data_IF_749648983900
#
_entry.id   IF_749648983900
#
_cell.length_a   1.000
_cell.length_b   1.000
_cell.length_c   1.000
_cell.angle_alpha   90.00
_cell.angle_beta   90.00
_cell.angle_gamma   90.00
#
_symmetry.space_group_name_H-M   'P 1'
#
loop_
_entity.id
_entity.type
_entity.pdbx_description
1 polymer ?
#
# COMPACT_ATOMS: atom_id res chain seq x y z
N UNK A 1 16.83 -5.01 -7.94
CA UNK A 1 15.60 -4.49 -6.41
C UNK A 1 15.81 -6.05 -6.00
N UNK A 2 16.42 -7.43 -5.80
CA UNK A 2 16.65 -8.23 -4.94
C UNK A 2 15.67 -9.29 -4.63
N UNK A 3 14.50 -8.96 -5.28
CA UNK A 3 13.14 -9.70 -4.81
C UNK A 3 13.59 -11.54 -5.65
N UNK A 4 12.85 -12.33 -4.94
CA UNK A 4 12.89 -13.34 -5.15
C UNK A 4 12.07 -13.58 -6.71
N UNK A 5 12.56 -14.45 -7.24
CA UNK A 5 11.81 -14.92 -8.84
C UNK A 5 10.25 -15.07 -8.73
N UNK A 6 10.21 -16.04 -7.92
CA UNK A 6 8.89 -16.51 -7.81
C UNK A 6 7.70 -15.36 -7.71
N UNK A 7 8.02 -14.71 -6.52
CA UNK A 7 7.31 -13.36 -5.65
C UNK A 7 7.68 -12.20 -6.91
N UNK A 8 8.45 -12.13 -7.70
CA UNK A 8 8.21 -10.94 -8.24
C UNK A 8 7.66 -11.28 -10.03
N UNK A 9 7.07 -12.76 -10.15
CA UNK A 9 6.87 -13.06 -11.27
C UNK A 9 4.72 -13.54 -10.86
N UNK A 10 4.88 -13.82 -9.57
CA UNK A 10 3.43 -13.80 -8.88
C UNK A 10 2.83 -12.17 -8.91
N UNK A 11 3.99 -10.98 -9.06
CA UNK A 11 3.52 -9.89 -8.73
C UNK A 11 3.11 -9.27 -10.07
N UNK A 12 4.35 -9.53 -11.25
CA UNK A 12 3.94 -8.95 -12.24
C UNK A 12 2.22 -9.66 -12.76
N UNK A 13 1.99 -11.04 -12.36
CA UNK A 13 0.72 -12.05 -12.37
C UNK A 13 -0.22 -10.78 -12.70
N UNK A 14 -0.03 -10.59 -11.06
CA UNK A 14 -1.31 -9.78 -10.39
C UNK A 14 -1.49 -8.60 -10.83
N UNK A 15 -0.22 -7.77 -11.13
CA UNK A 15 -0.54 -6.25 -11.42
C UNK A 15 -0.60 -6.09 -13.02
N UNK A 16 -0.75 -7.18 -13.63
CA UNK A 16 -1.14 -7.40 -15.44
C UNK A 16 0.46 -6.55 -16.02
N UNK A 17 1.57 -7.08 -15.57
CA UNK A 17 2.69 -6.88 -16.10
C UNK A 17 3.15 -5.26 -15.91
N UNK A 18 2.51 -4.55 -15.14
CA UNK A 18 2.76 -3.52 -14.37
C UNK A 18 4.14 -3.54 -13.14
N UNK A 19 5.61 -3.22 -13.88
CA UNK A 19 6.85 -3.41 -13.10
C UNK A 19 6.55 -2.39 -12.13
N UNK A 20 6.34 -0.94 -12.24
CA UNK A 20 6.63 -0.59 -11.59
C UNK A 20 5.21 -0.45 -9.89
N UNK A 21 4.13 -1.13 -10.48
CA UNK A 21 3.42 -1.01 -9.03
C UNK A 21 3.80 -2.85 -8.57
N UNK A 22 4.07 -3.45 -9.17
CA UNK A 22 4.69 -4.82 -9.04
C UNK A 22 5.68 -4.70 -7.74
N UNK A 23 6.53 -3.83 -8.49
CA UNK A 23 7.91 -3.56 -6.92
C UNK A 23 8.04 -2.90 -6.28
N UNK A 24 6.85 -1.67 -6.47
CA UNK A 24 6.83 -0.53 -5.29
C UNK A 24 5.96 -1.53 -4.33
N UNK A 25 4.98 -2.17 -4.37
CA UNK A 25 4.47 -3.92 -3.84
C UNK A 25 4.97 -4.66 -3.11
N UNK A 26 6.37 -5.10 -4.30
CA UNK A 26 7.00 -5.90 -3.38
C UNK A 26 7.77 -5.06 -2.15
N UNK A 27 8.85 -4.14 -2.51
CA UNK A 27 9.33 -3.24 -1.82
C UNK A 27 8.84 -3.36 -0.26
N UNK A 28 7.09 -2.63 -0.47
CA UNK A 28 6.39 -2.40 0.61
C UNK A 28 6.12 -3.61 1.76
N UNK A 29 6.04 -4.61 0.94
CA UNK A 29 5.80 -5.85 1.71
C UNK A 29 6.87 -6.69 2.26
N UNK A 30 8.31 -6.45 2.12
CA UNK A 30 9.54 -6.96 2.48
C UNK A 30 9.84 -8.28 1.73
N UNK A 31 9.25 -8.00 0.16
CA UNK A 31 10.02 -8.68 -1.00
C UNK A 31 8.75 -9.63 -1.00
N UNK A 32 7.69 -9.91 -0.20
CA UNK A 32 6.53 -10.94 -0.35
C UNK A 32 4.78 -9.84 -0.75
N UNK A 33 4.17 -10.99 -1.41
CA UNK A 33 2.85 -10.06 -2.04
C UNK A 33 1.82 -10.51 -0.83
N UNK A 34 0.88 -9.49 -0.42
CA UNK A 34 0.35 -9.52 0.74
C UNK A 34 -0.78 -10.58 0.41
N UNK A 35 -1.44 -11.62 1.41
CA UNK A 35 -2.10 -12.62 1.49
C UNK A 35 -3.08 -11.78 0.34
N UNK A 36 -3.63 -11.01 0.84
CA UNK A 36 -5.09 -10.89 -0.23
C UNK A 36 -4.91 -10.76 -2.04
N UNK A 37 -3.95 -10.75 -2.18
CA UNK A 37 -3.05 -10.03 -3.83
C UNK A 37 -2.69 -11.85 -4.20
N UNK A 38 -2.78 -12.33 -3.36
CA UNK A 38 -2.14 -14.33 -3.69
C UNK A 38 -3.27 -15.05 -4.41
N UNK A 39 -3.30 -14.60 -6.05
CA UNK A 39 -4.43 -15.31 -6.80
C UNK A 39 -3.97 -16.62 -6.74
N UNK A 40 -5.35 -17.67 -6.44
CA UNK A 40 -5.58 -18.39 -6.35
C UNK A 40 -4.57 -19.72 -7.52
N UNK A 41 -3.37 -20.59 -7.40
CA UNK A 41 -2.97 -21.27 -8.49
C UNK A 41 -4.09 -21.98 -8.80
N UNK A 42 -5.10 -21.96 -9.31
CA UNK A 42 -5.87 -22.57 -10.74
C UNK A 42 -5.85 -22.28 -11.49
N UNK A 43 -5.13 -23.18 -12.44
CA UNK A 43 -4.90 -23.42 -13.89
C UNK A 43 -6.60 -23.91 -14.36
N UNK A 44 -7.57 -23.71 -15.02
CA UNK A 44 -7.99 -24.01 -16.11
C UNK A 44 -9.39 -23.42 -16.64
N UNK A 45 -9.13 -23.12 -17.90
CA UNK A 45 -10.39 -22.07 -18.79
C UNK A 45 -11.30 -23.20 -19.02
N UNK A 46 -12.71 -22.47 -19.39
CA UNK A 46 -13.83 -23.57 -19.95
C UNK A 46 -15.03 -22.46 -19.31
N UNK A 47 -16.07 -21.54 -20.60
CA UNK A 47 -16.83 -21.19 -21.23
C UNK A 47 -17.77 -20.45 -20.92
N UNK A 48 -18.21 -19.18 -21.14
CA UNK A 48 -19.34 -18.52 -21.15
C UNK A 48 -20.91 -19.17 -21.01
N UNK A 49 -21.84 -18.70 -20.03
CA UNK A 49 -22.93 -18.79 -20.38
C UNK A 49 -23.72 -18.30 -19.52
N UNK A 50 -24.46 -16.65 -20.13
CA UNK A 50 -25.72 -16.08 -19.90
C UNK A 50 -26.72 -16.53 -18.68
N UNK A 51 -27.15 -15.34 -17.65
CA UNK A 51 -28.61 -14.97 -17.90
C UNK A 51 -28.67 -13.99 -17.30
N UNK A 52 -29.81 -13.37 -17.64
CA UNK A 52 -30.23 -11.76 -16.73
C UNK A 52 -31.89 -12.24 -16.29
N UNK A 53 -31.79 -11.56 -14.87
CA UNK A 53 -33.18 -11.42 -14.81
C UNK A 53 -33.09 -10.54 -13.09
N UNK A 54 -33.49 -9.16 -13.69
CA UNK A 54 -34.45 -8.54 -12.65
C UNK A 54 -34.34 -8.61 -10.79
N UNK A 55 -34.33 -7.57 -9.93
CA UNK A 55 -34.60 -6.16 -10.55
C UNK A 55 -34.93 -5.75 -8.81
N UNK A 56 -34.38 -4.32 -9.08
CA UNK A 56 -35.10 -3.88 -7.50
C UNK A 56 -34.24 -3.04 -6.54
N UNK A 57 -34.19 -1.60 -6.56
CA UNK A 57 -34.30 -0.97 -5.29
C UNK A 57 -32.43 -0.19 -5.40
N UNK A 58 -32.31 0.70 -5.98
CA UNK A 58 -32.35 1.84 -6.03
C UNK A 58 -32.04 3.42 -6.99
N UNK A 59 -33.03 4.11 -7.16
CA UNK A 59 -33.16 4.84 -8.13
C UNK A 59 -32.21 5.90 -7.43
N UNK A 60 -31.32 6.60 -8.34
CA UNK A 60 -30.41 7.38 -8.15
C UNK A 60 -29.97 7.29 -9.64
N UNK A 61 -30.12 9.14 -10.35
CA UNK A 61 -29.79 9.08 -11.67
C UNK A 61 -28.30 9.35 -12.00
N UNK A 62 -27.68 8.69 -12.92
CA UNK A 62 -26.61 8.89 -13.58
C UNK A 62 -26.01 10.10 -14.00
N UNK A 63 -25.94 10.70 -13.51
CA UNK A 63 -25.70 12.31 -13.41
C UNK A 63 -24.71 12.73 -11.36
N UNK A 64 -24.60 11.91 -10.73
CA UNK A 64 -23.84 12.29 -9.61
C UNK A 64 -22.97 11.35 -9.76
N UNK A 65 -22.39 10.61 -10.11
CA UNK A 65 -21.29 9.86 -10.27
C UNK A 65 -19.63 10.81 -11.02
N UNK A 66 -20.72 11.69 -12.02
CA UNK A 66 -19.73 12.70 -12.50
C UNK A 66 -18.89 13.31 -11.68
N UNK A 67 -20.58 14.15 -11.22
CA UNK A 67 -20.26 15.33 -9.64
C UNK A 67 -19.65 14.61 -8.66
N UNK A 68 -19.31 13.25 -7.88
CA UNK A 68 -19.09 12.86 -7.33
C UNK A 68 -17.48 12.60 -7.16
N UNK A 69 -16.96 12.26 -8.65
CA UNK A 69 -15.37 12.10 -8.84
C UNK A 69 -14.86 13.75 -9.08
N UNK A 70 -15.62 14.12 -9.93
CA UNK A 70 -15.26 15.50 -9.28
C UNK A 70 -14.51 16.03 -8.58
N UNK A 71 -15.93 16.21 -7.26
CA UNK A 71 -15.42 16.72 -5.86
C UNK A 71 -14.19 15.44 -5.17
N UNK A 72 -14.18 14.49 -5.53
CA UNK A 72 -13.05 13.52 -4.99
C UNK A 72 -11.95 13.92 -6.06
N UNK A 73 -11.27 14.32 -6.97
CA UNK A 73 -10.52 14.43 -7.78
C UNK A 73 -9.82 16.46 -7.05
N UNK A 74 -10.83 17.26 -7.09
CA UNK A 74 -10.78 18.05 -6.01
C UNK A 74 -9.81 18.09 -5.24
N UNK A 75 -10.32 17.42 -4.17
CA UNK A 75 -9.72 16.95 -2.62
C UNK A 75 -8.78 16.31 -3.07
N UNK A 76 -7.81 15.55 -3.73
CA UNK A 76 -6.81 15.01 -4.18
C UNK A 76 -5.88 15.76 -4.75
N UNK A 77 -6.29 17.03 -5.74
CA UNK A 77 -5.52 18.10 -5.92
C UNK A 77 -5.14 18.88 -4.66
N UNK A 78 -5.45 18.89 -3.61
CA UNK A 78 -5.00 19.63 -2.18
C UNK A 78 -4.49 18.96 -1.56
N UNK A 79 -4.28 17.38 -1.75
CA UNK A 79 -3.17 16.64 -0.84
C UNK A 79 -2.23 16.36 -1.30
N UNK A 80 -1.29 16.50 -0.15
CA UNK A 80 0.02 16.31 -0.57
C UNK A 80 0.65 14.89 -1.33
N UNK A 81 1.24 14.74 -2.30
CA UNK A 81 1.92 13.72 -3.39
C UNK A 81 2.86 13.14 -2.72
N UNK A 82 3.38 13.77 -1.74
CA UNK A 82 4.54 13.14 -0.65
C UNK A 82 4.30 12.28 0.56
N UNK A 83 4.52 11.59 1.26
CA UNK A 83 3.73 11.16 3.08
C UNK A 83 4.93 12.07 3.66
N UNK A 84 6.22 12.40 3.18
CA UNK A 84 7.00 12.90 3.40
C UNK A 84 6.85 14.82 3.66
N UNK A 85 6.08 14.92 3.09
CA UNK A 85 5.36 16.28 3.09
C UNK A 85 4.38 16.66 4.11
N UNK A 86 3.62 15.38 4.94
CA UNK A 86 3.30 15.66 5.94
C UNK A 86 4.03 15.59 7.51
N UNK A 87 4.89 15.17 7.24
CA UNK A 87 5.90 15.28 8.92
C UNK A 87 6.57 16.69 8.95
N UNK A 88 6.15 17.29 9.94
CA UNK A 88 6.85 18.52 10.44
C UNK A 88 8.24 18.22 11.14
N UNK A 89 9.04 17.18 10.47
CA UNK A 89 10.38 17.16 10.68
C UNK A 89 10.96 16.43 10.02
N UNK A 90 12.11 16.73 9.61
CA UNK A 90 13.14 16.34 9.12
C UNK A 90 13.88 15.13 9.69
N UNK A 91 14.91 14.52 8.92
CA UNK A 91 15.61 13.63 8.72
C UNK A 91 16.48 13.74 10.02
N UNK A 92 17.29 15.07 9.75
CA UNK A 92 18.24 15.40 10.82
C UNK A 92 17.18 15.76 11.96
N UNK A 93 16.26 16.17 12.30
CA UNK A 93 15.79 16.33 13.65
C UNK A 93 15.68 15.13 14.32
N UNK A 94 15.27 13.97 13.35
CA UNK A 94 15.03 12.54 13.90
C UNK A 94 16.15 11.81 14.32
N UNK A 95 17.48 12.16 13.46
CA UNK A 95 19.34 11.49 13.90
C UNK A 95 19.14 12.20 15.34
N UNK A 96 18.77 13.31 15.71
CA UNK A 96 18.89 14.35 17.20
C UNK A 96 18.08 13.46 18.52
N UNK A 97 16.44 12.53 18.08
CA UNK A 97 16.01 12.31 18.93
C UNK A 97 16.25 11.05 19.45
N UNK A 98 16.89 10.47 18.07
CA UNK A 98 17.77 9.39 18.16
C UNK A 98 18.32 8.85 19.17
N UNK A 99 19.85 9.55 18.92
CA UNK A 99 20.71 10.18 19.34
C UNK A 99 20.47 10.25 21.34
N UNK A 100 19.72 10.66 21.24
CA UNK A 100 19.14 11.15 22.66
C UNK A 100 18.98 10.44 23.62
N UNK A 101 17.76 9.30 22.56
CA UNK A 101 16.87 8.19 23.07
C UNK A 101 18.25 7.01 23.54
N UNK A 102 19.23 7.04 22.84
CA UNK A 102 20.66 6.18 22.86
C UNK A 102 20.44 6.04 24.21
N UNK A 103 21.06 7.07 24.42
CA UNK A 103 22.08 8.16 25.75
C UNK A 103 21.39 7.87 26.78
N UNK A 104 19.59 7.73 26.68
CA UNK A 104 19.02 7.21 27.60
C UNK A 104 18.45 6.07 28.47
N UNK A 105 18.80 5.24 27.09
CA UNK A 105 18.80 3.73 27.20
C UNK A 105 20.15 3.15 27.73
N UNK A 106 21.32 3.84 27.48
CA UNK A 106 22.39 3.19 27.84
C UNK A 106 22.62 3.57 29.40
N UNK A 107 22.41 4.86 29.87
CA UNK A 107 22.37 5.25 31.09
C UNK A 107 21.40 4.57 32.12
N UNK A 108 20.57 4.17 31.47
CA UNK A 108 19.20 2.93 32.34
C UNK A 108 20.25 1.83 32.42
N UNK A 109 21.02 1.47 31.40
CA UNK A 109 21.38 -0.03 31.22
C UNK A 109 22.58 0.02 32.46
N UNK A 110 23.09 0.69 32.69
CA UNK A 110 24.43 1.42 33.15
C UNK A 110 24.10 1.40 34.87
N UNK A 111 22.84 1.71 34.63
CA UNK A 111 22.32 2.54 36.54
C UNK A 111 22.04 0.60 37.06
N UNK A 112 21.15 -0.30 36.07
CA UNK A 112 20.84 -1.38 35.89
C UNK A 112 22.10 -2.09 36.51
N UNK A 113 23.10 -2.17 35.70
CA UNK A 113 24.48 -3.48 36.05
C UNK A 113 25.31 -2.58 37.16
N UNK A 114 24.96 -1.74 38.13
CA UNK A 114 25.54 -1.51 39.43
C UNK A 114 25.24 -1.99 40.31
N UNK A 115 23.53 -2.36 40.50
CA UNK A 115 23.15 -3.00 41.52
C UNK A 115 23.07 -4.40 41.27
#
# INVERSE_FOLDING_TARGET
>A
MGFDTGAAEAALRVFKGNVQLAAQTLAHNGGSLPPDLQLPVDESPSTPTTSLSDSAGTSGVSTDEDMETEAVNEILEDLPEHEEDYLDSTLEDEEIIIAEYLSYVENIKSATKKN
#
